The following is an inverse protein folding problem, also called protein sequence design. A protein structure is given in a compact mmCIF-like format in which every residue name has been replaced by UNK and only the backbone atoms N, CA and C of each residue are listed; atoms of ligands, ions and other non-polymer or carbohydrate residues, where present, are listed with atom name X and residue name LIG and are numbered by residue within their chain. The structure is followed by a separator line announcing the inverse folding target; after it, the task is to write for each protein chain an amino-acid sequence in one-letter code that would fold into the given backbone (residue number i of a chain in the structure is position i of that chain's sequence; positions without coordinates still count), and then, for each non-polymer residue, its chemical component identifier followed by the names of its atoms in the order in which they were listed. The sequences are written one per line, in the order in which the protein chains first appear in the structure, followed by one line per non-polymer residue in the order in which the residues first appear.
data_IF_983196177670
#
_entry.id   IF_983196177670
#
_cell.length_a   1.000
_cell.length_b   1.000
_cell.length_c   1.000
_cell.angle_alpha   90.00
_cell.angle_beta   90.00
_cell.angle_gamma   90.00
#
_symmetry.space_group_name_H-M   'P 1'
#
loop_
_entity.id
_entity.type
_entity.pdbx_description
1 polymer ?
#
# COMPACT_ATOMS: atom_id res chain seq x y z
N UNK A 1 2.11 -26.21 13.72
CA UNK A 1 3.01 -24.81 14.06
C UNK A 1 3.41 -24.10 12.49
N UNK A 2 3.96 -25.70 11.68
CA UNK A 2 3.98 -24.21 10.73
C UNK A 2 2.54 -24.35 9.88
N UNK A 3 1.62 -25.01 10.02
CA UNK A 3 0.31 -25.34 9.48
C UNK A 3 -0.39 -23.88 9.99
N UNK A 4 -0.59 -23.69 11.34
CA UNK A 4 -1.32 -22.68 11.74
C UNK A 4 -0.62 -21.31 11.11
N UNK A 5 1.05 -21.32 10.57
CA UNK A 5 1.04 -19.53 10.25
C UNK A 5 0.51 -19.68 8.78
N UNK A 6 0.61 -21.05 7.89
CA UNK A 6 -0.20 -20.47 6.40
C UNK A 6 -2.20 -20.68 6.65
N UNK A 7 -2.41 -20.90 7.53
CA UNK A 7 -4.22 -20.62 7.80
C UNK A 7 -4.37 -19.21 8.24
N UNK A 8 -3.60 -18.37 8.80
CA UNK A 8 -2.91 -17.06 9.22
C UNK A 8 -3.27 -16.27 7.65
N UNK A 9 -2.47 -16.82 6.99
CA UNK A 9 -2.16 -16.27 5.79
C UNK A 9 -3.33 -16.14 4.62
N UNK A 10 -4.65 -17.09 4.76
CA UNK A 10 -5.17 -16.80 3.84
C UNK A 10 -6.34 -15.76 3.97
N UNK A 11 -6.37 -15.29 5.21
CA UNK A 11 -7.30 -14.08 5.31
C UNK A 11 -6.86 -12.88 5.07
N UNK A 12 -5.63 -12.52 5.24
CA UNK A 12 -5.12 -11.50 3.80
C UNK A 12 -4.70 -11.66 2.57
N UNK A 13 -4.42 -12.87 2.04
CA UNK A 13 -4.41 -13.31 0.44
C UNK A 13 -5.73 -12.90 -0.07
N UNK A 14 -7.10 -13.84 0.43
CA UNK A 14 -8.17 -13.23 0.15
C UNK A 14 -8.79 -11.97 -0.09
N UNK A 15 -7.68 -10.79 1.06
CA UNK A 15 -8.13 -9.84 0.57
C UNK A 15 -7.06 -8.66 -0.07
N UNK A 16 -6.17 -9.54 -0.03
CA UNK A 16 -4.95 -9.15 -1.27
C UNK A 16 -4.17 -8.08 -0.44
N UNK A 17 -3.71 -8.54 0.88
CA UNK A 17 -3.13 -7.69 1.44
C UNK A 17 -1.93 -8.20 1.83
N UNK A 18 -1.45 -9.29 1.19
CA UNK A 18 0.01 -10.01 1.52
C UNK A 18 1.25 -9.10 0.77
N UNK A 19 2.44 -9.05 1.28
CA UNK A 19 3.43 -9.05 0.36
C UNK A 19 3.71 -9.94 -0.85
N UNK A 20 4.31 -9.78 -1.88
CA UNK A 20 4.86 -10.79 -3.27
C UNK A 20 5.42 -11.96 -2.41
N UNK A 21 6.66 -11.56 -1.64
CA UNK A 21 7.51 -13.03 -0.59
C UNK A 21 6.20 -13.49 0.14
N UNK A 22 5.34 -13.26 0.70
CA UNK A 22 4.01 -14.20 1.59
C UNK A 22 3.39 -14.71 0.53
N UNK A 23 2.39 -14.55 -0.51
CA UNK A 23 2.21 -14.73 -1.91
C UNK A 23 2.49 -15.95 -2.25
N UNK A 24 3.87 -15.65 -2.25
CA UNK A 24 5.05 -16.86 -3.15
C UNK A 24 5.08 -18.00 -2.19
N UNK A 25 4.78 -17.74 -0.85
CA UNK A 25 5.23 -18.87 -0.01
C UNK A 25 3.84 -19.77 0.02
N UNK A 26 2.76 -18.94 0.50
CA UNK A 26 1.75 -19.45 0.22
C UNK A 26 1.26 -20.45 -0.74
N UNK A 27 1.54 -19.62 -2.29
CA UNK A 27 0.86 -20.37 -3.12
C UNK A 27 2.51 -21.95 -2.79
N UNK A 28 3.52 -21.87 -2.71
CA UNK A 28 3.97 -23.03 -3.09
C UNK A 28 3.59 -24.18 -1.95
N UNK A 29 2.76 -23.40 -0.61
CA UNK A 29 2.34 -23.84 0.39
C UNK A 29 1.23 -25.07 -0.03
N UNK A 30 -0.01 -24.07 -1.02
CA UNK A 30 -1.32 -24.23 -1.46
C UNK A 30 -1.17 -25.54 -2.32
N UNK A 31 0.31 -25.80 -3.06
CA UNK A 31 0.60 -27.19 -3.96
C UNK A 31 0.79 -28.45 -3.24
N UNK A 32 0.84 -28.39 -1.84
CA UNK A 32 1.09 -29.66 -0.87
C UNK A 32 -0.12 -29.72 0.07
N UNK A 33 -0.64 -29.01 0.33
CA UNK A 33 -1.05 -28.78 1.56
C UNK A 33 -2.57 -28.89 0.66
N UNK A 34 -3.90 -30.10 1.19
CA UNK A 34 -5.20 -30.46 0.89
C UNK A 34 -6.08 -29.39 1.99
N UNK A 35 -5.35 -29.52 3.64
CA UNK A 35 -6.18 -28.98 4.11
C UNK A 35 -6.37 -27.01 4.21
N UNK A 36 -5.95 -26.53 3.77
CA UNK A 36 -4.73 -25.09 3.27
C UNK A 36 -5.76 -24.88 2.31
N UNK A 37 -5.65 -25.68 1.34
CA UNK A 37 -6.52 -25.63 -0.09
C UNK A 37 -8.42 -25.41 0.43
N UNK A 38 -8.76 -26.12 1.30
CA UNK A 38 -9.87 -26.55 2.00
C UNK A 38 -10.49 -25.65 2.64
N UNK A 39 -9.86 -24.78 3.46
CA UNK A 39 -10.09 -23.67 3.97
C UNK A 39 -9.80 -22.55 3.16
N UNK A 40 -9.01 -22.35 2.36
CA UNK A 40 -9.15 -21.02 1.36
C UNK A 40 -10.58 -21.08 0.56
N UNK A 41 -10.89 -22.48 -0.22
CA UNK A 41 -11.87 -22.05 -0.75
C UNK A 41 -13.12 -22.31 0.47
N UNK A 42 -13.55 -22.73 1.55
CA UNK A 42 -14.23 -22.55 2.30
C UNK A 42 -14.12 -21.01 2.66
N UNK A 43 -13.26 -19.74 3.04
CA UNK A 43 -13.41 -18.66 2.95
C UNK A 43 -13.38 -17.79 2.09
N UNK A 44 -13.40 -18.21 0.60
CA UNK A 44 -13.75 -17.72 -0.59
C UNK A 44 -15.13 -17.66 -1.06
N UNK A 45 -16.05 -18.71 -0.21
CA UNK A 45 -17.78 -19.01 -0.48
C UNK A 45 -17.86 -17.92 0.80
N UNK A 46 -17.29 -17.93 1.72
CA UNK A 46 -18.27 -16.87 2.46
C UNK A 46 -17.61 -15.26 2.29
N UNK A 47 -16.64 -15.32 1.83
CA UNK A 47 -16.28 -13.82 1.05
C UNK A 47 -16.87 -13.12 0.40
N UNK A 48 -17.57 -14.16 -0.91
CA UNK A 48 -18.51 -14.12 -1.83
C UNK A 48 -20.01 -13.41 -1.69
N UNK A 49 -20.12 -14.62 -0.21
CA UNK A 49 -21.56 -14.28 -0.22
C UNK A 49 -22.13 -12.74 0.88
N UNK A 50 -20.61 -12.45 1.37
CA UNK A 50 -20.60 -11.07 2.14
C UNK A 50 -20.81 -10.12 1.04
N UNK A 51 -20.02 -10.04 -0.46
CA UNK A 51 -19.81 -9.21 -1.37
C UNK A 51 -20.99 -8.66 -2.22
N UNK A 52 -21.88 -10.24 -2.06
CA UNK A 52 -23.26 -10.04 -2.84
C UNK A 52 -24.21 -9.48 -1.70
N UNK A 53 -24.40 -9.55 0.03
CA UNK A 53 -25.13 -8.41 0.56
C UNK A 53 -24.54 -7.26 0.54
N UNK A 54 -23.00 -7.03 0.36
CA UNK A 54 -22.56 -5.61 0.00
C UNK A 54 -23.12 -4.65 -1.64
N UNK A 55 -23.50 -5.65 -2.30
CA UNK A 55 -23.66 -5.16 -3.74
C UNK A 55 -24.88 -3.79 -3.71
N UNK A 56 -25.36 -3.27 -2.98
CA UNK A 56 -26.19 -1.90 -2.96
C UNK A 56 -24.99 -0.67 -3.01
N UNK A 57 -23.28 -1.15 -2.87
CA UNK A 57 -22.53 0.27 -3.31
C UNK A 57 -22.57 0.95 -2.26
N UNK A 58 -21.11 2.03 -1.84
CA UNK A 58 -21.15 2.98 -1.16
C UNK A 58 -22.32 3.82 -1.38
N UNK A 59 -22.82 5.28 0.04
CA UNK A 59 -23.39 6.20 -0.63
C UNK A 59 -22.61 6.96 -1.66
N UNK A 60 -23.24 7.60 -2.41
CA UNK A 60 -22.62 8.36 -3.36
C UNK A 60 -21.48 9.58 -2.45
N UNK A 61 -21.85 10.18 -1.57
CA UNK A 61 -21.21 10.98 -0.68
C UNK A 61 -20.24 10.82 -0.63
N UNK A 62 -19.36 9.08 -0.60
CA UNK A 62 -18.78 8.55 0.45
C UNK A 62 -17.74 9.03 -0.86
N UNK A 63 -17.09 9.16 -1.84
CA UNK A 63 -16.12 9.07 -2.71
C UNK A 63 -15.30 10.29 -2.35
N UNK A 64 -16.37 11.66 -2.12
CA UNK A 64 -15.93 12.89 -2.34
C UNK A 64 -15.77 12.94 -0.50
N UNK A 65 -15.93 12.63 0.66
CA UNK A 65 -15.57 12.56 1.87
C UNK A 65 -14.08 11.55 1.90
N UNK A 66 -14.11 10.59 1.14
CA UNK A 66 -12.45 10.03 1.03
C UNK A 66 -11.63 10.85 0.66
N UNK A 67 -11.80 11.71 -0.32
CA UNK A 67 -10.91 12.07 -1.02
C UNK A 67 -10.54 13.70 -0.44
N UNK A 68 -11.49 14.32 0.17
CA UNK A 68 -11.07 15.19 0.85
C UNK A 68 -10.31 15.10 2.34
N UNK A 69 -10.66 14.09 2.73
CA UNK A 69 -9.93 13.68 3.96
C UNK A 69 -8.51 13.54 3.21
N UNK A 70 -8.01 12.34 2.51
CA UNK A 70 -6.91 11.84 1.76
C UNK A 70 -6.04 13.35 1.16
N UNK A 71 -6.68 14.40 0.57
CA UNK A 71 -5.86 15.29 0.22
C UNK A 71 -5.43 16.30 1.40
N UNK A 72 -5.93 16.13 2.56
CA UNK A 72 -5.52 16.82 4.26
C UNK A 72 -4.06 15.33 4.53
N UNK A 73 -3.95 14.31 4.09
CA UNK A 73 -2.84 13.57 4.95
C UNK A 73 -1.73 13.27 3.83
N UNK A 74 -1.90 14.24 2.60
CA UNK A 74 -0.40 14.27 1.75
C UNK A 74 0.36 15.10 2.46
N UNK A 75 1.77 14.82 3.11
CA UNK A 75 2.23 15.55 3.58
C UNK A 75 2.59 16.58 2.48
N UNK A 76 2.69 17.52 3.06
CA UNK A 76 3.26 18.55 1.76
C UNK A 76 5.03 18.69 2.29
N UNK A 77 5.50 17.67 1.78
CA UNK A 77 7.15 17.40 2.44
C UNK A 77 7.92 17.47 1.18
N UNK A 78 9.02 19.10 2.24
CA UNK A 78 9.90 18.53 1.22
C UNK A 78 9.95 20.01 0.43
N UNK A 79 8.91 20.51 -0.73
CA UNK A 79 8.91 21.54 -1.54
C UNK A 79 9.27 23.06 -0.65
N UNK A 80 8.56 23.33 0.55
CA UNK A 80 9.38 24.53 0.50
C UNK A 80 10.57 24.60 1.34
N UNK A 81 11.16 23.44 1.75
CA UNK A 81 11.95 23.46 2.61
C UNK A 81 13.32 23.54 1.66
N UNK A 82 13.55 22.77 0.22
CA UNK A 82 14.22 23.31 -0.79
C UNK A 82 14.19 24.32 -1.43
N UNK A 83 13.09 24.96 -1.65
CA UNK A 83 12.77 26.31 -2.65
C UNK A 83 13.72 27.47 -1.48
N UNK A 84 13.57 27.51 -0.40
CA UNK A 84 14.25 28.49 0.46
C UNK A 84 16.17 28.40 0.11
N UNK A 85 16.08 27.36 0.25
CA UNK A 85 17.74 27.18 0.13
C UNK A 85 18.23 27.43 -1.71
N UNK A 86 17.29 27.26 -2.30
CA UNK A 86 18.03 27.81 -3.99
C UNK A 86 18.73 29.29 -4.14
N UNK A 87 18.34 30.23 -3.71
CA UNK A 87 18.96 31.50 -4.07
C UNK A 87 20.38 31.68 -3.09
N UNK A 88 19.99 30.96 -1.90
CA UNK A 88 21.48 31.15 -0.82
C UNK A 88 22.78 30.15 -1.89
N UNK A 89 22.52 28.72 -2.40
CA UNK A 89 23.13 28.18 -3.03
C UNK A 89 23.94 28.91 -4.33
N UNK A 90 23.00 29.93 -5.27
CA UNK A 90 23.00 30.15 -6.47
C UNK A 90 24.00 31.40 -5.96
N UNK A 91 24.22 31.96 -4.94
CA UNK A 91 24.80 33.46 -4.96
C UNK A 91 25.85 32.59 -4.21
N UNK A 92 26.77 30.98 -3.71
CA UNK A 92 27.83 30.92 -3.90
C UNK A 92 28.01 29.91 -4.95
N UNK A 93 27.38 29.72 -5.85
CA UNK A 93 28.27 29.10 -6.51
C UNK A 93 28.51 30.83 -7.54
N UNK A 94 28.11 31.70 -7.92
CA UNK A 94 28.16 32.62 -8.09
C UNK A 94 29.96 33.54 -7.67
N UNK A 95 29.64 33.11 -6.43
CA UNK A 95 30.85 33.69 -5.47
C UNK A 95 32.36 32.71 -5.66
N UNK A 96 31.62 31.65 -5.60
CA UNK A 96 32.78 30.57 -6.01
C UNK A 96 33.47 30.65 -7.70
N UNK A 97 33.06 30.88 -9.05
CA UNK A 97 33.20 31.38 -10.29
C UNK A 97 33.40 32.65 -10.13
N UNK A 98 32.95 33.56 -9.65
CA UNK A 98 33.72 34.85 -9.58
C UNK A 98 35.08 35.51 -9.01
N UNK A 99 35.45 34.21 -7.93
CA UNK A 99 36.49 34.46 -7.38
C UNK A 99 37.87 33.26 -8.04
N UNK A 100 37.38 32.96 -8.93
CA UNK A 100 38.36 31.87 -9.78
C UNK A 100 38.84 32.10 -10.74
N UNK A 101 37.88 33.61 -11.20
CA UNK A 101 38.17 33.98 -11.94
C UNK A 101 38.95 35.80 -11.94
N UNK A 102 39.06 35.65 -11.21
CA UNK A 102 39.94 37.35 -10.61
C UNK A 102 41.49 36.56 -10.03
#
# INVERSE_FOLDING_TARGET
MTEDRFEELLGPFLLGDLSVEEERELERHLEGCSGCRGELARARQTHGLLRELAAGGPPPELKDRVLARARGEIPARSRVGWRRWVPAAALLVIAVLGAGLL
#
